data_IF_420909332263
#
_entry.id   IF_420909332263
#
_cell.length_a   1.000
_cell.length_b   1.000
_cell.length_c   1.000
_cell.angle_alpha   90.00
_cell.angle_beta   90.00
_cell.angle_gamma   90.00
#
_symmetry.space_group_name_H-M   'P 1'
#
loop_
_entity.id
_entity.type
_entity.pdbx_description
1 polymer ?
#
# COMPACT_ATOMS: atom_id res chain seq x y z
N UNK A 1 -9.80 -35.76 -1.57
CA UNK A 1 -9.88 -34.58 -2.69
C UNK A 1 -10.90 -33.52 -1.92
N UNK A 2 -10.97 -33.00 -1.20
CA UNK A 2 -11.97 -31.89 -0.40
C UNK A 2 -11.81 -31.00 -1.58
N UNK A 3 -12.88 -30.41 -2.09
CA UNK A 3 -13.40 -28.98 -2.59
C UNK A 3 -12.42 -27.62 -1.86
N UNK A 4 -11.63 -27.86 -2.33
CA UNK A 4 -10.47 -26.49 -1.42
C UNK A 4 -10.50 -25.68 -2.43
N UNK A 5 -10.81 -25.41 -3.53
CA UNK A 5 -10.98 -24.19 -4.90
C UNK A 5 -12.04 -23.24 -4.25
N UNK A 6 -12.83 -22.82 -3.12
CA UNK A 6 -14.09 -21.87 -3.36
C UNK A 6 -14.14 -21.49 -2.45
N UNK A 7 -13.20 -20.91 -0.97
CA UNK A 7 -13.90 -20.01 -0.25
C UNK A 7 -12.90 -19.17 0.15
N UNK A 8 -12.18 -18.39 -0.69
CA UNK A 8 -11.53 -16.81 -0.59
C UNK A 8 -11.47 -16.07 -1.25
N UNK A 9 -12.65 -15.33 -2.17
CA UNK A 9 -12.76 -14.44 -2.22
C UNK A 9 -11.84 -13.01 -2.13
N UNK A 10 -11.58 -12.60 -1.23
CA UNK A 10 -10.90 -11.87 -0.26
C UNK A 10 -10.00 -12.14 0.59
N UNK A 11 -8.46 -11.38 0.66
CA UNK A 11 -7.64 -11.82 1.60
C UNK A 11 -6.90 -10.79 1.89
N UNK A 12 -6.70 -10.69 3.25
CA UNK A 12 -5.89 -9.36 3.91
C UNK A 12 -4.49 -9.72 4.24
N UNK A 13 -3.49 -9.21 4.23
CA UNK A 13 -2.05 -8.98 4.62
C UNK A 13 -1.51 -7.89 5.85
N UNK A 14 -0.65 -8.56 6.64
CA UNK A 14 -0.29 -7.78 7.33
C UNK A 14 1.13 -7.79 7.54
N UNK A 15 2.00 -7.16 8.08
CA UNK A 15 3.41 -7.57 7.90
C UNK A 15 3.72 -7.05 9.49
N UNK A 16 3.84 -7.80 11.13
CA UNK A 16 4.56 -7.47 11.99
C UNK A 16 5.93 -7.43 11.80
N UNK A 17 7.13 -6.45 12.56
CA UNK A 17 8.33 -6.46 12.04
C UNK A 17 8.66 -7.99 13.08
N UNK A 18 10.15 -7.82 11.85
CA UNK A 18 10.49 -9.31 12.23
C UNK A 18 11.24 -9.21 13.51
N UNK A 19 11.82 -10.51 14.09
CA UNK A 19 12.63 -9.78 15.48
C UNK A 19 13.91 -9.17 15.63
N UNK A 20 14.85 -9.78 13.96
CA UNK A 20 16.09 -9.23 13.76
C UNK A 20 15.98 -7.77 13.57
N UNK A 21 15.28 -7.37 13.68
CA UNK A 21 14.80 -5.69 13.22
C UNK A 21 14.16 -4.56 14.07
N UNK A 22 15.16 -3.94 15.06
CA UNK A 22 14.99 -3.51 16.11
C UNK A 22 14.70 -2.26 16.32
N UNK A 23 13.94 -1.45 14.62
CA UNK A 23 13.63 -0.43 14.70
C UNK A 23 12.48 0.38 15.45
N UNK A 24 11.52 -1.01 15.29
CA UNK A 24 10.40 -0.88 15.82
C UNK A 24 10.34 -1.75 17.63
N UNK A 25 11.38 -1.87 18.18
CA UNK A 25 11.20 -2.95 19.12
C UNK A 25 10.63 -1.97 20.84
N UNK A 26 10.52 -0.98 20.83
CA UNK A 26 9.79 0.18 21.42
C UNK A 26 8.26 0.33 21.39
N UNK A 27 7.75 -0.26 20.41
CA UNK A 27 6.51 -0.20 19.62
C UNK A 27 5.64 -1.78 19.70
N UNK A 28 7.07 -2.86 19.70
CA UNK A 28 6.38 -4.24 19.12
C UNK A 28 4.96 -4.41 19.95
N UNK A 29 4.99 -4.33 20.99
CA UNK A 29 3.39 -5.09 21.54
C UNK A 29 2.18 -4.06 21.43
N UNK A 30 2.49 -2.72 20.73
CA UNK A 30 1.51 -1.94 19.99
C UNK A 30 1.13 -2.20 19.04
N UNK A 31 2.32 -2.63 17.97
CA UNK A 31 1.94 -3.26 16.54
C UNK A 31 1.23 -4.64 16.76
N UNK A 32 1.55 -5.94 17.79
CA UNK A 32 0.54 -6.63 18.00
C UNK A 32 -0.59 -6.66 18.43
N UNK A 33 -0.81 -5.86 19.45
CA UNK A 33 -2.21 -5.48 19.65
C UNK A 33 -2.99 -4.99 18.23
N UNK A 34 -2.28 -3.95 17.53
CA UNK A 34 -2.97 -3.72 16.30
C UNK A 34 -3.39 -4.69 15.36
N UNK A 35 -2.53 -5.84 15.24
CA UNK A 35 -2.63 -6.91 14.38
C UNK A 35 -3.79 -7.86 14.88
N UNK A 36 -4.39 -8.01 15.82
CA UNK A 36 -5.10 -8.21 16.78
C UNK A 36 -6.04 -7.82 16.68
N UNK A 37 -6.54 -6.63 16.68
CA UNK A 37 -7.63 -5.70 16.39
C UNK A 37 -8.03 -5.94 15.18
N UNK A 38 -7.47 -5.58 13.94
CA UNK A 38 -7.56 -5.96 12.93
C UNK A 38 -7.92 -7.16 12.39
N UNK A 39 -7.43 -8.14 12.94
CA UNK A 39 -7.44 -9.67 12.74
C UNK A 39 -9.14 -10.18 13.25
N UNK A 40 -9.56 -10.02 14.26
CA UNK A 40 -10.84 -9.67 15.10
C UNK A 40 -11.78 -8.70 14.34
N UNK A 41 -11.77 -7.64 13.79
CA UNK A 41 -11.88 -6.96 13.16
C UNK A 41 -12.83 -7.57 11.24
N UNK A 42 -11.33 -7.83 10.95
CA UNK A 42 -11.41 -8.85 10.12
C UNK A 42 -12.29 -9.92 9.66
N UNK A 43 -12.54 -10.66 10.47
CA UNK A 43 -12.82 -12.11 11.26
C UNK A 43 -14.26 -11.73 11.56
N UNK A 44 -14.57 -10.34 12.11
CA UNK A 44 -16.39 -9.87 12.26
C UNK A 44 -16.97 -9.23 10.87
N UNK A 45 -16.48 -9.30 9.92
CA UNK A 45 -16.50 -9.00 8.87
C UNK A 45 -16.42 -10.01 7.41
N UNK A 46 -16.24 -11.18 8.03
CA UNK A 46 -16.26 -12.30 7.36
C UNK A 46 -15.26 -12.43 6.06
N UNK A 47 -13.96 -11.64 6.76
CA UNK A 47 -13.02 -12.22 5.47
C UNK A 47 -11.87 -12.71 6.39
N UNK A 48 -10.79 -13.08 5.45
CA UNK A 48 -9.70 -13.28 5.67
C UNK A 48 -8.56 -12.68 6.20
N UNK A 49 -8.09 -12.64 7.27
CA UNK A 49 -6.49 -12.06 7.53
C UNK A 49 -5.27 -13.30 7.70
N UNK A 50 -4.36 -12.75 7.12
CA UNK A 50 -3.32 -13.68 7.26
C UNK A 50 -1.97 -12.36 7.62
N UNK A 51 -1.43 -13.11 8.94
CA UNK A 51 -0.09 -12.45 9.50
C UNK A 51 1.07 -12.85 8.50
N UNK A 52 1.73 -11.96 8.04
CA UNK A 52 3.54 -12.50 7.79
C UNK A 52 4.26 -12.64 8.74
N UNK A 53 4.87 -13.32 9.23
CA UNK A 53 5.92 -12.91 10.75
C UNK A 53 6.66 -14.53 11.09
N UNK A 54 7.68 -14.00 11.41
CA UNK A 54 8.73 -14.64 11.49
C UNK A 54 8.36 -15.94 12.70
N UNK A 55 9.37 -16.81 12.76
CA UNK A 55 9.04 -17.81 13.88
C UNK A 55 8.86 -17.48 15.06
N UNK A 56 9.74 -16.53 15.29
CA UNK A 56 9.23 -16.05 16.65
C UNK A 56 8.40 -14.80 17.04
N UNK A 57 8.08 -13.85 16.29
CA UNK A 57 7.02 -13.03 15.73
C UNK A 57 5.58 -14.15 16.25
N UNK A 58 5.47 -15.02 15.06
CA UNK A 58 4.46 -15.94 15.23
C UNK A 58 4.25 -16.56 16.32
N UNK A 59 4.96 -16.93 17.24
CA UNK A 59 5.06 -17.36 18.60
C UNK A 59 4.78 -16.22 19.34
N UNK A 60 4.91 -15.27 19.63
CA UNK A 60 4.56 -14.51 20.40
C UNK A 60 3.12 -13.71 20.28
N UNK A 61 2.28 -13.83 18.83
CA UNK A 61 1.50 -13.79 18.35
C UNK A 61 0.59 -14.56 18.84
N UNK A 62 1.04 -15.86 18.92
CA UNK A 62 -0.18 -17.27 18.89
C UNK A 62 -0.22 -17.42 20.49
N UNK A 63 0.62 -16.68 21.54
CA UNK A 63 0.57 -17.03 23.02
C UNK A 63 0.17 -15.75 23.35
N UNK A 64 0.96 -14.99 23.01
CA UNK A 64 -0.21 -13.68 23.59
C UNK A 64 -1.86 -13.47 23.37
N UNK A 65 -2.04 -13.52 21.78
CA UNK A 65 -3.10 -12.95 21.49
C UNK A 65 -4.42 -14.41 20.98
N UNK A 66 -3.41 -15.69 20.69
CA UNK A 66 -4.11 -17.17 20.23
C UNK A 66 -4.13 -16.85 18.76
N UNK A 67 -3.46 -16.13 18.28
CA UNK A 67 -3.46 -15.92 16.39
C UNK A 67 -2.75 -17.07 16.06
N UNK A 68 -3.27 -18.11 15.86
CA UNK A 68 -2.52 -19.38 15.04
C UNK A 68 -2.51 -19.34 13.58
N UNK A 69 -2.95 -18.93 12.89
CA UNK A 69 -3.21 -18.78 11.53
C UNK A 69 -2.34 -18.02 10.34
N UNK A 70 -1.11 -17.34 11.38
CA UNK A 70 0.10 -16.93 10.82
C UNK A 70 0.49 -17.11 9.58
N UNK A 71 1.11 -17.19 8.68
CA UNK A 71 2.29 -17.57 7.91
C UNK A 71 3.17 -17.21 7.76
N UNK A 72 3.95 -18.63 7.74
CA UNK A 72 5.65 -18.50 7.85
C UNK A 72 6.35 -17.26 6.98
N UNK A 73 6.58 -16.38 6.97
CA UNK A 73 7.53 -15.55 5.78
C UNK A 73 8.04 -14.48 6.71
N UNK A 74 8.90 -13.91 6.13
CA UNK A 74 10.15 -12.59 6.20
C UNK A 74 9.68 -11.77 5.10
N UNK A 75 8.85 -10.11 5.97
CA UNK A 75 9.25 -9.17 5.40
C UNK A 75 9.55 -8.33 6.38
N UNK A 76 10.47 -7.08 6.31
CA UNK A 76 11.67 -6.57 7.32
C UNK A 76 10.93 -5.03 7.50
N UNK A 77 9.69 -4.92 6.71
CA UNK A 77 8.87 -3.39 7.50
C UNK A 77 7.57 -3.52 7.29
N UNK A 78 7.17 -2.75 8.24
CA UNK A 78 5.77 -2.95 8.62
C UNK A 78 4.68 -2.45 7.54
N UNK A 79 5.34 -1.37 7.02
CA UNK A 79 4.43 -0.63 5.33
C UNK A 79 4.05 -1.91 4.04
N UNK A 80 3.40 -2.92 5.02
CA UNK A 80 3.50 -3.55 3.56
C UNK A 80 2.75 -3.34 2.16
N UNK A 81 1.64 -2.47 2.43
CA UNK A 81 1.36 -1.82 1.57
C UNK A 81 2.37 -0.73 0.03
N UNK A 82 3.54 -0.44 1.27
CA UNK A 82 4.52 0.53 0.30
C UNK A 82 4.97 -0.74 -0.74
N UNK A 83 5.67 -1.54 0.04
CA UNK A 83 6.75 -1.89 -0.90
C UNK A 83 6.24 -3.99 -1.71
N UNK A 84 4.78 -3.86 -1.04
CA UNK A 84 4.45 -5.16 -1.82
C UNK A 84 4.04 -5.40 -2.74
N UNK A 85 2.81 -5.85 -3.52
CA UNK A 85 2.14 -5.53 -4.54
C UNK A 85 0.42 -5.26 -4.52
N UNK A 86 0.82 -3.88 -5.44
CA UNK A 86 -0.67 -3.47 -5.68
C UNK A 86 -1.58 -4.80 -6.73
N UNK A 87 -2.90 -4.80 -6.67
CA UNK A 87 -4.17 -5.55 -7.47
C UNK A 87 -4.48 -4.65 -8.23
N UNK A 88 -4.43 -4.87 -9.61
CA UNK A 88 -4.86 -3.96 -10.22
C UNK A 88 -6.17 -4.39 -11.16
N UNK A 89 -6.51 -5.93 -10.98
CA UNK A 89 -7.58 -6.61 -11.65
C UNK A 89 -7.29 -7.81 -10.71
N UNK A 90 -8.65 -8.42 -10.87
CA UNK A 90 -8.82 -10.00 -10.49
C UNK A 90 -7.84 -10.83 -11.02
N UNK A 91 -7.50 -10.82 -12.06
CA UNK A 91 -5.57 -11.43 -12.63
C UNK A 91 -4.50 -10.66 -12.75
N UNK A 92 -4.57 -9.59 -12.12
CA UNK A 92 -3.21 -8.73 -12.55
C UNK A 92 -2.95 -8.46 -11.28
N UNK A 93 -1.44 -9.04 -10.87
CA UNK A 93 -0.62 -8.13 -9.87
C UNK A 93 0.36 -7.15 -9.93
N UNK A 94 0.69 -6.13 -10.13
CA UNK A 94 1.75 -5.22 -10.32
C UNK A 94 2.62 -4.95 -8.86
N UNK A 95 3.66 -5.31 -8.74
CA UNK A 95 4.86 -4.92 -8.23
C UNK A 95 5.65 -3.82 -8.75
N UNK A 96 5.96 -2.15 -7.70
CA UNK A 96 6.44 -1.24 -8.28
C UNK A 96 7.83 -1.36 -7.85
N UNK A 97 9.17 -0.13 -8.32
CA UNK A 97 9.78 0.04 -7.75
C UNK A 97 9.94 0.61 -6.21
N UNK A 98 10.07 -0.11 -5.50
CA UNK A 98 10.52 0.45 -3.96
C UNK A 98 11.86 0.83 -3.58
N UNK A 99 12.03 2.04 -3.73
CA UNK A 99 13.03 3.55 -4.10
C UNK A 99 12.53 4.26 -3.02
N UNK A 100 11.88 4.25 -1.64
CA UNK A 100 11.55 5.65 -1.23
C UNK A 100 12.76 6.46 -0.96
N UNK A 101 13.14 7.93 -1.45
CA UNK A 101 14.11 8.34 -1.32
C UNK A 101 14.21 9.23 0.49
N UNK A 102 13.13 8.82 1.09
CA UNK A 102 13.51 8.86 2.74
C UNK A 102 14.44 7.67 3.68
N UNK A 103 14.57 6.63 2.57
CA UNK A 103 15.10 4.98 3.47
C UNK A 103 16.58 5.44 2.65
N UNK A 104 17.33 4.54 3.44
CA UNK A 104 18.96 4.57 3.26
C UNK A 104 19.42 3.48 2.26
N UNK A 105 20.14 3.08 1.33
CA UNK A 105 20.59 2.05 0.15
C UNK A 105 20.41 0.47 1.16
N UNK A 106 20.70 0.35 1.69
CA UNK A 106 20.87 -0.96 3.05
C UNK A 106 19.31 -1.11 3.09
N UNK A 107 18.83 0.02 3.63
CA UNK A 107 16.98 -0.22 4.31
C UNK A 107 16.52 -0.22 3.09
N UNK A 108 16.31 0.14 2.00
CA UNK A 108 16.07 -0.45 0.76
C UNK A 108 16.24 -1.45 0.53
N UNK A 109 17.53 -2.01 0.09
CA UNK A 109 17.44 -3.49 -0.23
C UNK A 109 17.72 -4.28 0.19
N UNK A 110 17.57 -4.62 2.01
CA UNK A 110 16.69 -5.98 2.20
C UNK A 110 15.61 -6.22 2.38
N UNK A 111 14.26 -4.76 2.35
CA UNK A 111 13.14 -4.50 2.15
C UNK A 111 12.75 -5.15 1.17
N UNK A 112 12.84 -4.37 -0.32
CA UNK A 112 12.52 -4.97 -1.43
C UNK A 112 12.88 -6.73 -1.53
N UNK A 113 14.19 -6.79 -1.03
CA UNK A 113 14.90 -8.27 -1.29
C UNK A 113 13.73 -9.38 -0.05
N UNK A 114 13.24 -8.82 1.03
CA UNK A 114 12.35 -9.81 1.79
C UNK A 114 11.17 -10.06 1.05
N UNK A 115 10.76 -8.56 0.40
CA UNK A 115 9.34 -8.72 -0.21
C UNK A 115 9.51 -9.35 -1.66
N UNK A 116 10.15 -9.36 -2.39
CA UNK A 116 10.62 -10.42 -3.64
C UNK A 116 10.35 -12.14 -3.47
N UNK A 117 11.64 -12.25 -2.48
CA UNK A 117 11.19 -13.82 -2.16
C UNK A 117 10.20 -13.73 -1.41
N UNK A 118 9.69 -13.50 -0.54
CA UNK A 118 8.20 -13.56 -0.61
C UNK A 118 6.86 -13.72 -1.33
N UNK A 119 7.24 -13.24 -2.63
CA UNK A 119 6.27 -12.88 -3.75
C UNK A 119 6.82 -14.36 -4.54
N UNK A 120 7.85 -14.59 -4.84
CA UNK A 120 8.79 -15.79 -5.41
C UNK A 120 8.04 -16.82 -4.72
N UNK A 121 7.85 -17.24 -3.14
CA UNK A 121 7.52 -18.42 -2.39
C UNK A 121 5.98 -18.38 -2.56
N UNK A 122 5.19 -17.44 -2.82
CA UNK A 122 3.48 -17.50 -2.70
C UNK A 122 3.24 -17.85 -4.42
N UNK A 123 3.83 -16.93 -5.83
CA UNK A 123 4.10 -17.22 -6.97
C UNK A 123 4.95 -17.83 -7.58
N UNK A 124 5.41 -18.99 -7.76
CA UNK A 124 6.58 -19.63 -8.44
C UNK A 124 6.63 -19.91 -9.63
N UNK A 125 5.64 -18.97 -10.72
CA UNK A 125 5.23 -19.10 -12.17
C UNK A 125 5.44 -17.93 -12.81
N UNK A 126 5.65 -16.91 -12.14
CA UNK A 126 5.74 -15.63 -13.05
C UNK A 126 3.82 -14.96 -13.49
N UNK A 127 2.96 -15.28 -12.22
CA UNK A 127 1.41 -15.01 -12.36
C UNK A 127 1.69 -13.15 -11.96
N UNK A 128 2.86 -12.70 -11.23
CA UNK A 128 3.03 -10.96 -11.14
C UNK A 128 3.53 -10.14 -11.88
N UNK A 129 2.83 -9.65 -12.27
CA UNK A 129 3.20 -8.78 -13.67
C UNK A 129 4.07 -7.84 -12.59
N UNK A 130 5.14 -8.04 -13.23
CA UNK A 130 6.34 -6.96 -12.68
C UNK A 130 6.01 -5.34 -13.67
N UNK A 131 5.80 -4.10 -13.28
CA UNK A 131 6.16 -3.34 -13.87
C UNK A 131 7.62 -2.77 -14.38
N UNK A 132 8.11 -3.53 -14.26
CA UNK A 132 9.43 -3.49 -15.07
C UNK A 132 9.16 -3.40 -16.29
N UNK A 133 9.74 -2.08 -16.98
CA UNK A 133 9.01 -1.37 -18.72
C UNK A 133 9.76 -2.35 -19.31
N UNK A 134 8.79 -2.49 -20.35
CA UNK A 134 9.23 -3.79 -21.11
C UNK A 134 8.84 -2.73 -22.58
N UNK A 135 9.38 -1.55 -22.43
CA UNK A 135 9.34 -0.96 -23.99
C UNK A 135 10.37 -1.09 -24.94
N UNK A 136 11.27 -0.15 -25.87
CA UNK A 136 12.86 -0.31 -26.13
C UNK A 136 13.46 0.05 -24.61
N UNK A 137 13.31 -0.10 -23.20
CA UNK A 137 13.57 -0.28 -22.26
C UNK A 137 13.04 -1.52 -21.66
N UNK A 138 13.46 -2.89 -21.73
CA UNK A 138 13.39 -3.78 -21.84
C UNK A 138 12.77 -4.71 -20.58
N UNK A 139 11.70 -5.13 -20.47
CA UNK A 139 11.50 -6.76 -19.11
C UNK A 139 11.52 -7.60 -20.00
N UNK A 140 11.00 -8.77 -19.41
CA UNK A 140 11.09 -10.19 -19.65
C UNK A 140 11.17 -10.68 -18.46
N UNK A 141 10.21 -11.58 -17.84
CA UNK A 141 10.57 -12.67 -17.32
C UNK A 141 11.69 -13.71 -16.66
N UNK A 142 12.74 -12.70 -16.10
CA UNK A 142 13.68 -12.58 -15.40
C UNK A 142 13.66 -12.01 -14.01
N UNK A 143 13.37 -12.80 -13.13
CA UNK A 143 13.53 -12.39 -12.02
C UNK A 143 14.89 -12.23 -12.02
N UNK A 144 15.44 -10.75 -10.67
CA UNK A 144 16.27 -10.55 -10.17
C UNK A 144 17.42 -9.41 -10.43
N UNK A 145 17.09 -8.53 -11.66
CA UNK A 145 17.67 -7.11 -11.68
C UNK A 145 16.64 -6.09 -11.78
N UNK A 146 16.81 -5.71 -10.82
CA UNK A 146 16.00 -4.05 -10.61
C UNK A 146 16.83 -3.29 -11.73
N UNK A 147 15.97 -2.73 -13.12
CA UNK A 147 16.86 -2.15 -14.03
C UNK A 147 16.60 -0.18 -13.57
N UNK A 148 17.77 0.55 -13.83
CA UNK A 148 17.04 2.41 -13.83
C UNK A 148 15.28 2.44 -14.13
N UNK A 149 14.86 1.92 -14.94
CA UNK A 149 13.60 2.27 -15.67
C UNK A 149 12.90 1.83 -15.29
N UNK A 150 12.38 0.72 -13.48
CA UNK A 150 11.28 0.89 -13.51
C UNK A 150 10.86 1.63 -12.56
N UNK A 151 9.28 1.71 -12.72
CA UNK A 151 8.42 3.17 -12.72
C UNK A 151 8.66 2.75 -11.03
N UNK A 152 9.20 3.86 -9.73
CA UNK A 152 9.26 3.98 -8.43
C UNK A 152 8.00 4.29 -8.07
N UNK A 153 7.31 3.51 -7.32
CA UNK A 153 6.12 3.86 -6.90
C UNK A 153 6.10 3.20 -5.45
N UNK A 154 6.02 3.50 -4.63
CA UNK A 154 5.01 3.06 -3.18
C UNK A 154 4.15 2.76 -3.52
N UNK A 155 3.56 1.76 -2.83
CA UNK A 155 2.06 1.24 -2.86
C UNK A 155 0.90 2.34 -2.11
N UNK A 156 1.46 3.02 -1.25
CA UNK A 156 1.02 3.66 -0.83
C UNK A 156 0.76 5.50 -1.49
N UNK A 157 1.86 5.63 -2.38
CA UNK A 157 1.80 6.68 -3.60
C UNK A 157 0.97 6.31 -4.62
N UNK A 158 0.07 5.19 -4.89
CA UNK A 158 -1.45 5.06 -5.84
C UNK A 158 -2.20 4.67 -5.19
N UNK A 159 -3.51 5.41 -5.18
CA UNK A 159 -4.71 4.93 -5.03
C UNK A 159 -5.92 4.54 -6.22
N UNK A 160 -5.94 3.25 -6.76
CA UNK A 160 -6.77 2.87 -7.46
C UNK A 160 -7.97 2.37 -7.46
N UNK A 161 -8.74 2.52 -8.62
CA UNK A 161 -9.72 1.85 -8.40
C UNK A 161 -10.28 1.34 -9.58
N UNK A 162 -10.15 -0.34 -9.82
CA UNK A 162 -10.54 -1.22 -10.28
C UNK A 162 -11.77 -1.27 -11.45
N UNK A 163 -12.49 -0.64 -11.32
CA UNK A 163 -13.90 -0.63 -11.83
C UNK A 163 -13.94 -0.12 -13.14
N UNK A 164 -13.78 1.25 -12.72
CA UNK A 164 -13.48 2.44 -13.67
C UNK A 164 -12.08 3.13 -13.99
N UNK A 165 -11.23 2.27 -13.76
CA UNK A 165 -9.93 2.31 -13.64
C UNK A 165 -9.31 3.62 -13.79
N UNK A 166 -9.32 4.21 -12.86
CA UNK A 166 -8.85 5.43 -12.28
C UNK A 166 -8.19 5.35 -11.25
N UNK A 167 -7.05 6.05 -11.33
CA UNK A 167 -5.91 5.89 -10.28
C UNK A 167 -5.39 7.67 -9.85
N UNK A 168 -5.39 7.82 -8.30
CA UNK A 168 -4.50 9.07 -8.46
C UNK A 168 -3.14 8.65 -7.87
N UNK A 169 -2.36 9.48 -8.15
CA UNK A 169 -1.03 9.82 -7.77
C UNK A 169 -0.74 11.17 -7.21
N UNK A 170 0.61 11.51 -6.44
CA UNK A 170 1.71 12.49 -6.31
C UNK A 170 2.27 12.84 -7.04
N UNK A 171 2.55 14.42 -7.18
CA UNK A 171 3.18 15.07 -8.30
C UNK A 171 4.97 14.31 -7.80
N UNK A 172 5.28 13.41 -6.42
CA UNK A 172 6.23 12.54 -5.99
C UNK A 172 6.69 11.67 -7.54
N UNK A 173 5.58 11.09 -8.05
CA UNK A 173 6.32 10.38 -8.75
C UNK A 173 7.19 10.61 -10.06
N UNK A 174 6.91 12.20 -10.22
CA UNK A 174 7.60 12.96 -11.51
C UNK A 174 9.19 13.32 -10.92
N UNK A 175 9.63 13.20 -9.53
CA UNK A 175 10.58 13.16 -8.83
C UNK A 175 11.35 11.94 -8.82
N UNK A 176 10.21 11.22 -8.39
CA UNK A 176 10.89 9.46 -8.31
C UNK A 176 11.72 8.86 -9.74
N UNK A 177 10.86 9.75 -10.70
CA UNK A 177 11.17 9.21 -12.10
C UNK A 177 11.19 10.24 -12.76
N UNK A 178 12.51 11.32 -13.10
CA UNK A 178 12.44 12.07 -13.88
C UNK A 178 12.67 11.56 -15.33
N UNK A 179 12.26 10.56 -15.96
CA UNK A 179 12.12 10.08 -17.18
C UNK A 179 10.87 10.24 -17.73
N UNK A 180 9.85 10.61 -16.42
CA UNK A 180 8.43 10.66 -17.07
C UNK A 180 8.43 11.66 -17.66
N UNK A 181 9.39 12.66 -17.82
CA UNK A 181 9.08 14.15 -18.52
C UNK A 181 10.16 14.32 -18.79
N UNK A 182 10.89 13.39 -19.29
CA UNK A 182 11.86 13.04 -20.25
C UNK A 182 13.40 14.20 -20.15
N UNK A 183 14.01 14.46 -18.97
CA UNK A 183 14.40 15.11 -18.32
C UNK A 183 15.91 13.91 -17.49
N UNK A 184 16.55 13.71 -19.03
CA UNK A 184 17.79 12.83 -18.32
C UNK A 184 19.39 13.50 -18.27
N UNK A 185 18.98 13.96 -17.04
CA UNK A 185 20.56 13.68 -16.93
C UNK A 185 20.97 13.05 -15.61
N UNK A 186 21.07 11.23 -15.98
CA UNK A 186 21.48 10.44 -14.92
C UNK A 186 23.11 10.41 -14.38
N UNK A 187 22.81 10.60 -12.96
CA UNK A 187 24.52 10.11 -12.50
C UNK A 187 24.80 8.97 -12.96
N UNK A 188 26.38 8.80 -13.12
CA UNK A 188 26.53 7.04 -13.01
C UNK A 188 25.83 6.07 -12.40
N UNK A 189 25.04 6.08 -11.02
CA UNK A 189 24.03 4.85 -11.14
C UNK A 189 22.92 5.33 -11.06
N UNK A 190 22.48 6.63 -12.22
CA UNK A 190 21.71 6.53 -12.76
C UNK A 190 20.16 7.19 -11.18
N UNK A 191 20.78 8.01 -10.40
CA UNK A 191 19.94 8.60 -9.57
C UNK A 191 19.80 10.06 -8.87
N UNK A 192 19.20 10.47 -8.48
CA UNK A 192 18.97 12.16 -7.75
C UNK A 192 19.93 11.70 -6.32
N UNK A 193 21.05 12.28 -6.22
CA UNK A 193 21.12 12.31 -4.46
C UNK A 193 20.40 12.33 -3.54
N UNK A 194 20.28 11.41 -2.77
CA UNK A 194 19.75 11.44 -1.64
C UNK A 194 20.14 12.00 -0.49
N UNK A 195 19.37 12.71 -0.36
CA UNK A 195 19.69 13.96 1.66
C UNK A 195 18.87 12.81 2.74
N UNK A 196 19.55 11.87 3.19
CA UNK A 196 19.22 10.89 4.35
C UNK A 196 18.56 12.03 4.93
N UNK A 197 17.41 11.95 6.04
CA UNK A 197 17.18 12.24 6.55
C UNK A 197 16.81 14.20 6.65
N UNK A 198 16.32 14.52 5.57
CA UNK A 198 16.15 15.80 5.01
C UNK A 198 14.45 15.97 5.55
N UNK A 199 13.66 16.79 6.04
CA UNK A 199 12.09 17.03 6.26
C UNK A 199 11.42 16.85 4.59
N UNK A 200 12.45 17.67 3.65
CA UNK A 200 12.07 17.38 2.36
C UNK A 200 12.97 16.79 1.31
N UNK A 201 13.38 15.43 1.49
CA UNK A 201 14.19 15.15 0.33
C UNK A 201 13.92 15.47 -0.99
N UNK A 202 13.39 16.58 -1.59
CA UNK A 202 13.10 16.83 -2.83
C UNK A 202 13.29 18.47 -2.82
N UNK A 203 13.61 18.94 -1.45
CA UNK A 203 13.92 20.32 -1.29
C UNK A 203 14.87 20.66 -2.75
N UNK A 204 14.78 22.01 -2.95
CA UNK A 204 15.37 22.39 -4.11
C UNK A 204 15.24 21.75 -5.79
N UNK A 205 14.52 20.87 -5.92
CA UNK A 205 13.88 20.15 -7.25
C UNK A 205 13.63 20.92 -7.81
N UNK A 206 13.19 20.97 -9.51
CA UNK A 206 13.35 22.11 -10.47
C UNK A 206 11.55 22.13 -10.05
N UNK A 207 10.53 22.95 -10.63
CA UNK A 207 9.67 23.38 -10.47
C UNK A 207 8.45 22.15 -11.44
N UNK A 208 7.71 21.65 -11.06
CA UNK A 208 6.85 20.46 -12.24
C UNK A 208 5.95 21.81 -13.11
N UNK A 209 5.80 21.93 -14.45
CA UNK A 209 5.30 22.48 -15.09
C UNK A 209 3.90 21.68 -15.73
N UNK A 210 3.09 22.38 -16.12
CA UNK A 210 1.90 21.26 -16.75
C UNK A 210 1.78 20.96 -17.72
N UNK A 211 2.73 21.14 -18.60
CA UNK A 211 3.63 20.15 -19.79
C UNK A 211 4.30 19.18 -19.30
N UNK A 212 5.07 19.06 -17.99
CA UNK A 212 5.34 17.89 -17.25
C UNK A 212 4.13 16.99 -16.99
N UNK A 213 3.10 17.41 -15.80
CA UNK A 213 1.90 17.02 -15.77
C UNK A 213 1.27 16.25 -16.41
N UNK A 214 0.87 16.90 -17.72
CA UNK A 214 0.54 15.85 -19.11
C UNK A 214 1.08 15.18 -19.41
N UNK A 215 2.24 15.03 -19.66
CA UNK A 215 2.99 14.00 -19.94
C UNK A 215 3.29 12.86 -19.61
N UNK A 216 3.69 13.39 -17.97
CA UNK A 216 3.67 12.23 -17.32
C UNK A 216 2.20 11.24 -16.74
N UNK A 217 1.09 12.00 -16.83
CA UNK A 217 -0.11 11.50 -17.04
C UNK A 217 -0.27 10.24 -17.70
N UNK A 218 0.08 10.80 -19.38
CA UNK A 218 0.20 10.55 -20.76
C UNK A 218 0.52 8.89 -20.66
N UNK A 219 1.86 9.27 -19.93
CA UNK A 219 2.81 7.99 -19.69
C UNK A 219 2.13 6.52 -18.63
N UNK A 220 1.85 7.66 -17.76
CA UNK A 220 1.40 6.11 -16.71
C UNK A 220 -0.22 5.49 -16.98
N UNK A 221 -1.09 6.37 -17.57
CA UNK A 221 -2.44 5.75 -18.02
C UNK A 221 -2.00 4.64 -18.98
N UNK A 222 -0.58 4.64 -19.79
CA UNK A 222 -0.49 3.62 -20.78
C UNK A 222 0.30 2.55 -20.45
N UNK A 223 1.38 2.57 -18.74
CA UNK A 223 1.87 1.70 -18.39
C UNK A 223 0.89 0.52 -17.51
N UNK A 224 -0.31 1.49 -16.55
CA UNK A 224 -1.07 1.13 -16.00
C UNK A 224 -2.07 0.36 -17.06
N UNK A 225 -2.75 0.55 -18.00
CA UNK A 225 -3.23 -0.12 -19.31
C UNK A 225 -2.30 -1.41 -20.21
N UNK A 226 -1.04 -1.25 -19.72
CA UNK A 226 -0.19 -2.22 -20.13
C UNK A 226 -0.32 -3.52 -19.72
N UNK A 227 -0.17 -2.82 -18.17
CA UNK A 227 -0.32 -4.34 -16.84
C UNK A 227 -1.29 -4.54 -17.04
N UNK A 228 -2.55 -3.95 -17.17
CA UNK A 228 -3.75 -4.50 -17.45
C UNK A 228 -4.02 -5.68 -18.76
N UNK A 229 -3.33 -5.40 -19.42
CA UNK A 229 -3.35 -6.12 -20.97
C UNK A 229 -2.29 -5.57 -21.88
N UNK A 230 -1.32 -7.00 -21.45
CA UNK A 230 0.09 -6.02 -22.34
C UNK A 230 0.02 -6.33 -23.86
N UNK A 231 -0.83 -7.04 -24.36
CA UNK A 231 -1.47 -7.73 -25.50
C UNK A 231 -1.77 -6.81 -26.11
N UNK A 232 -2.89 -5.65 -25.53
CA UNK A 232 -4.05 -5.35 -25.98
C UNK A 232 -4.25 -3.53 -25.02
N UNK A 233 -3.32 -2.97 -24.83
CA UNK A 233 -2.65 -1.96 -23.81
C UNK A 233 -3.92 -1.08 -24.48
N UNK A 234 -3.81 -0.39 -26.00
CA UNK A 234 -4.70 0.11 -26.59
C UNK A 234 -6.23 0.09 -26.78
N UNK A 235 -7.00 -1.05 -26.22
CA UNK A 235 -7.97 -0.88 -25.53
C UNK A 235 -8.74 -0.91 -24.27
N UNK A 236 -7.88 -0.31 -23.47
CA UNK A 236 -7.83 -0.42 -22.46
C UNK A 236 -7.74 1.19 -21.86
N UNK A 237 -9.26 2.08 -21.01
CA UNK A 237 -8.72 3.11 -20.94
C UNK A 237 -8.81 3.20 -19.32
N UNK A 238 -7.51 3.64 -19.07
CA UNK A 238 -6.94 4.39 -17.49
C UNK A 238 -6.56 5.75 -17.71
N UNK A 239 -7.26 6.44 -16.57
CA UNK A 239 -7.25 7.49 -15.98
C UNK A 239 -6.15 7.97 -14.72
N UNK A 240 -6.06 8.92 -15.11
CA UNK A 240 -4.85 9.34 -13.91
C UNK A 240 -4.54 10.44 -13.82
N UNK A 241 -5.05 10.88 -12.47
CA UNK A 241 -4.89 12.26 -11.03
C UNK A 241 -3.48 12.08 -10.80
N UNK A 242 -2.73 13.48 -11.12
CA UNK A 242 -1.83 13.50 -10.36
C UNK A 242 -2.15 15.19 -9.41
N UNK A 243 -1.87 15.11 -8.29
CA UNK A 243 -2.22 15.73 -7.16
C UNK A 243 -1.06 16.31 -7.04
N UNK A 244 -0.89 17.71 -6.03
CA UNK A 244 0.41 17.92 -5.73
C UNK A 244 0.82 16.58 -4.40
N UNK A 245 1.44 17.35 -3.70
CA UNK A 245 2.69 16.85 -2.50
C UNK A 245 1.82 17.42 -1.28
N UNK A 246 1.11 16.89 -0.06
CA UNK A 246 1.26 17.34 0.88
C UNK A 246 1.61 18.44 1.34
N UNK A 247 1.66 19.15 1.69
CA UNK A 247 3.07 20.68 2.18
C UNK A 247 3.11 20.35 3.80
N UNK A 248 2.04 19.59 4.44
CA UNK A 248 2.42 19.32 5.95
C UNK A 248 3.42 17.88 6.28
N UNK A 249 3.18 16.69 5.27
CA UNK A 249 4.05 15.72 5.15
C UNK A 249 4.63 15.70 4.20
N UNK A 250 5.64 16.10 4.18
CA UNK A 250 6.51 16.44 2.64
C UNK A 250 7.24 15.05 3.06
N UNK A 251 8.04 14.82 3.70
CA UNK A 251 8.18 13.07 3.61
C UNK A 251 7.89 12.45 3.00
N UNK A 252 6.81 11.64 3.07
CA UNK A 252 6.37 10.47 2.42
C UNK A 252 5.69 11.02 1.28
N UNK A 253 4.73 11.70 1.43
CA UNK A 253 3.95 12.50 -0.16
C UNK A 253 2.81 11.12 -0.69
N UNK A 254 3.11 10.78 0.07
CA UNK A 254 1.95 9.42 -0.16
C UNK A 254 0.49 9.56 -0.27
N UNK A 255 -0.61 9.44 -1.31
CA UNK A 255 -2.15 9.63 -2.25
C UNK A 255 -2.51 9.23 -1.43
N UNK A 256 -2.71 7.99 -0.37
CA UNK A 256 -3.17 7.20 0.78
C UNK A 256 -3.24 8.18 2.14
N UNK A 257 -2.43 8.95 2.25
CA UNK A 257 -2.88 10.56 3.32
C UNK A 257 -3.59 11.62 2.68
N UNK A 258 -3.82 11.55 1.45
CA UNK A 258 -4.84 12.95 0.80
C UNK A 258 -6.20 12.20 0.39
N UNK A 259 -6.21 11.43 -0.16
CA UNK A 259 -7.62 10.68 -0.84
C UNK A 259 -7.61 9.08 -1.25
N UNK A 260 -8.91 8.75 -0.96
CA UNK A 260 -9.38 6.93 -1.11
C UNK A 260 -10.54 7.35 -1.62
N UNK A 261 -10.81 5.92 -2.20
CA UNK A 261 -12.24 5.56 -3.03
C UNK A 261 -13.49 4.31 -2.11
N UNK A 262 -14.29 5.63 -1.84
CA UNK A 262 -15.34 5.01 -0.95
C UNK A 262 -16.24 4.25 -1.33
N UNK A 263 -16.52 4.89 -3.06
CA UNK A 263 -16.90 3.79 -4.13
C UNK A 263 -16.60 3.76 -5.53
N UNK A 264 -16.99 3.50 -6.71
CA UNK A 264 -15.97 3.32 -8.50
C UNK A 264 -16.59 4.83 -8.34
N UNK A 265 -17.39 6.00 -7.92
CA UNK A 265 -17.43 7.19 -8.38
C UNK A 265 -17.63 8.22 -7.63
N UNK A 266 -16.99 7.83 -6.12
CA UNK A 266 -17.37 8.77 -5.26
C UNK A 266 -15.41 8.64 -4.13
N UNK A 267 -15.36 9.87 -4.13
CA UNK A 267 -13.44 9.98 -3.99
C UNK A 267 -13.69 10.40 -2.53
N UNK A 268 -13.20 9.95 -1.40
CA UNK A 268 -13.18 10.87 -0.08
C UNK A 268 -11.77 11.60 -0.28
N UNK A 269 -11.73 12.71 0.13
CA UNK A 269 -10.67 13.86 -0.23
C UNK A 269 -10.54 14.78 1.31
N UNK A 270 -9.15 14.35 1.95
CA UNK A 270 -9.12 15.25 3.53
C UNK A 270 -9.20 16.41 3.62
N UNK A 271 -10.44 16.67 4.20
CA UNK A 271 -10.62 17.60 4.50
C UNK A 271 -9.56 18.83 5.12
N UNK A 272 -8.20 19.23 4.42
CA UNK A 272 -7.26 20.41 5.11
C UNK A 272 -7.69 21.16 5.67
N UNK A 273 -6.83 21.47 6.28
CA UNK A 273 -7.44 22.72 7.73
C UNK A 273 -7.45 23.93 6.68
N UNK A 274 -6.62 23.85 5.91
CA UNK A 274 -6.76 25.58 4.67
C UNK A 274 -7.51 24.81 3.88
N UNK A 275 -8.35 25.95 3.77
CA UNK A 275 -9.23 25.57 2.48
C UNK A 275 -8.79 25.85 0.75
N UNK A 276 -8.04 26.37 0.96
CA UNK A 276 -6.74 26.71 -0.46
C UNK A 276 -5.99 25.54 -0.98
N UNK A 277 -5.93 24.59 0.37
CA UNK A 277 -5.27 23.40 -0.15
C UNK A 277 -6.31 22.25 -0.53
N UNK A 278 -7.74 22.49 -0.05
CA UNK A 278 -8.63 21.14 -0.43
C UNK A 278 -8.80 21.57 -2.05
N UNK A 279 -9.04 22.95 -1.92
CA UNK A 279 -9.82 23.82 -3.40
C UNK A 279 -8.92 23.16 -4.50
N UNK A 280 -7.50 23.24 -4.19
CA UNK A 280 -6.65 22.96 -5.15
C UNK A 280 -6.27 21.40 -5.58
N UNK A 281 -6.61 20.80 -4.76
CA UNK A 281 -6.57 19.40 -4.58
C UNK A 281 -7.79 18.70 -5.69
N UNK A 282 -8.94 19.32 -5.14
CA UNK A 282 -10.23 18.94 -5.67
C UNK A 282 -10.30 19.52 -6.79
N UNK A 283 -9.99 20.52 -7.24
CA UNK A 283 -10.07 20.95 -8.78
C UNK A 283 -8.81 20.17 -9.99
N UNK A 284 -7.35 19.25 -9.44
CA UNK A 284 -6.93 18.65 -9.96
C UNK A 284 -7.62 17.33 -10.29
N UNK A 285 -8.58 16.82 -9.37
CA UNK A 285 -8.67 15.83 -9.64
C UNK A 285 -10.41 15.76 -10.50
N UNK A 286 -11.30 16.89 -10.12
CA UNK A 286 -11.64 17.22 -11.05
C UNK A 286 -11.32 17.88 -12.42
N UNK A 287 -10.61 18.11 -13.02
CA UNK A 287 -9.18 18.42 -13.76
C UNK A 287 -9.15 16.51 -14.54
N UNK A 288 -8.95 16.05 -13.88
CA UNK A 288 -8.60 14.86 -14.58
C UNK A 288 -9.91 13.56 -14.75
N UNK A 289 -10.97 13.25 -13.84
CA UNK A 289 -12.15 13.05 -13.79
C UNK A 289 -13.24 13.32 -14.20
N UNK A 290 -13.78 15.12 -14.00
CA UNK A 290 -14.69 15.59 -14.28
C UNK A 290 -15.74 15.32 -13.53
N UNK A 291 -17.24 15.42 -14.30
CA UNK A 291 -18.20 14.92 -13.21
C UNK A 291 -18.72 13.47 -12.68
N UNK A 292 -18.00 12.79 -13.08
CA UNK A 292 -17.97 11.29 -12.94
C UNK A 292 -17.40 10.60 -11.93
N UNK A 293 -17.12 11.46 -11.02
CA UNK A 293 -16.23 11.19 -9.50
C UNK A 293 -16.91 12.28 -8.43
N UNK A 294 -17.71 11.71 -7.43
CA UNK A 294 -18.37 12.63 -6.44
C UNK A 294 -16.98 12.90 -5.57
N UNK A 295 -16.55 14.33 -4.99
CA UNK A 295 -15.28 14.20 -4.24
C UNK A 295 -16.30 14.67 -2.61
N UNK A 296 -15.81 13.98 -1.86
CA UNK A 296 -16.62 14.03 -0.63
C UNK A 296 -15.21 14.62 0.45
N UNK A 297 -15.16 15.51 1.06
CA UNK A 297 -14.57 16.50 2.16
C UNK A 297 -14.72 15.28 3.02
N UNK A 298 -13.58 14.81 3.49
CA UNK A 298 -13.10 13.30 4.76
C UNK A 298 -12.42 14.47 5.81
N UNK A 299 -13.21 14.10 6.85
CA UNK A 299 -12.29 14.58 8.29
C UNK A 299 -10.95 14.17 7.93
N UNK A 300 -10.22 15.59 8.47
CA UNK A 300 -8.80 15.23 8.65
C UNK A 300 -8.38 16.47 10.01
N UNK A 301 -7.89 15.62 10.66
CA UNK A 301 -7.31 16.49 12.25
C UNK A 301 -5.89 15.99 12.24
N UNK A 302 -4.92 15.49 11.64
CA UNK A 302 -3.41 15.63 11.83
C UNK A 302 -2.86 15.98 13.48
N UNK A 303 -2.46 14.93 13.60
CA UNK A 303 -1.17 15.81 15.22
C UNK A 303 -0.18 16.20 15.18
N UNK A 304 0.34 17.16 15.11
CA UNK A 304 1.54 17.52 15.12
C UNK A 304 2.72 16.49 15.77
N UNK A 305 2.81 15.52 16.23
CA UNK A 305 3.58 14.36 16.49
C UNK A 305 4.28 14.06 15.67
N UNK A 306 5.69 13.53 16.35
CA UNK A 306 7.04 13.31 15.20
C UNK A 306 7.34 11.58 15.73
N UNK A 307 7.40 10.83 14.92
CA UNK A 307 7.92 9.54 14.79
C UNK A 307 9.63 9.82 15.16
N UNK A 308 10.62 8.63 15.10
CA UNK A 308 11.94 8.56 14.90
C UNK A 308 11.90 8.93 13.68
N UNK A 309 13.12 9.13 13.23
CA UNK A 309 13.63 9.99 11.77
C UNK A 309 12.85 10.61 11.20
N UNK A 310 12.04 12.15 11.88
CA UNK A 310 11.30 12.67 11.45
C UNK A 310 10.21 12.75 10.71
N UNK A 311 9.45 11.08 11.08
CA UNK A 311 8.11 10.80 10.03
C UNK A 311 6.81 11.31 11.11
N UNK A 312 6.17 12.21 10.38
CA UNK A 312 4.95 12.74 10.90
C UNK A 312 3.87 11.71 11.15
N UNK A 313 3.14 11.95 12.23
CA UNK A 313 1.83 10.97 12.84
C UNK A 313 0.85 11.02 11.51
N UNK A 314 0.54 9.63 11.37
CA UNK A 314 -0.67 9.58 10.64
C UNK A 314 -2.54 9.38 11.28
N UNK A 315 -2.07 10.28 12.92
CA UNK A 315 -2.96 10.57 13.75
C UNK A 315 -4.04 11.14 13.09
N UNK A 316 -5.45 10.71 13.04
CA UNK A 316 -6.58 12.01 12.18
C UNK A 316 -6.30 12.81 11.05
N UNK A 317 -5.45 10.91 10.08
CA UNK A 317 -5.65 11.54 8.93
C UNK A 317 -6.89 10.10 8.56
N UNK A 318 -7.96 10.21 8.31
CA UNK A 318 -8.87 8.95 7.98
C UNK A 318 -9.28 8.43 6.70
N UNK A 319 -9.17 9.36 5.44
CA UNK A 319 -8.58 8.72 4.09
C UNK A 319 -7.89 7.30 4.44
N UNK A 320 -6.87 6.72 5.04
CA UNK A 320 -5.99 5.92 5.08
C UNK A 320 -6.92 4.69 5.73
N UNK A 321 -7.90 4.57 5.03
CA UNK A 321 -9.16 3.79 5.30
C UNK A 321 -8.87 2.17 4.74
N UNK A 322 -8.89 0.90 5.15
CA UNK A 322 -8.65 0.06 3.82
C UNK A 322 -9.75 -0.07 3.38
N UNK A 323 -10.21 -0.11 1.89
CA UNK A 323 -11.56 -0.96 1.31
C UNK A 323 -11.09 -2.14 0.50
N UNK A 324 -11.84 -3.25 0.79
CA UNK A 324 -11.91 -4.11 0.46
C UNK A 324 -13.24 -4.64 -0.19
N UNK A 325 -13.49 -6.33 -0.37
CA UNK A 325 -14.22 -7.00 -1.02
C UNK A 325 -15.50 -6.88 0.34
N UNK A 326 -15.62 -6.90 1.47
CA UNK A 326 -16.22 -6.88 2.33
C UNK A 326 -16.68 -5.67 2.91
N UNK A 327 -15.66 -4.91 3.36
CA UNK A 327 -15.41 -3.89 4.21
C UNK A 327 -15.09 -2.83 3.95
N UNK A 328 -15.05 -1.52 4.64
CA UNK A 328 -14.13 -0.35 4.59
C UNK A 328 -14.13 -0.05 6.11
N UNK A 329 -12.44 -0.85 6.64
CA UNK A 329 -11.25 -0.18 7.87
C UNK A 329 -11.46 0.87 7.89
N UNK A 330 -11.94 1.94 8.52
CA UNK A 330 -11.74 3.02 8.79
C UNK A 330 -10.91 3.25 10.08
N UNK A 331 -9.64 3.84 9.65
CA UNK A 331 -8.92 4.18 11.54
C UNK A 331 -9.66 4.87 12.11
N UNK A 332 -9.42 4.45 13.51
CA UNK A 332 -10.19 5.67 14.99
C UNK A 332 -9.53 5.59 15.68
N UNK A 333 -9.05 7.18 16.64
CA UNK A 333 -8.38 7.47 16.94
C UNK A 333 -8.94 8.29 18.65
N UNK A 334 -10.01 7.40 18.61
CA UNK A 334 -10.84 7.97 20.12
C UNK A 334 -11.01 8.99 20.11
N UNK A 335 -11.65 9.95 18.95
CA UNK A 335 -11.57 11.10 18.67
C UNK A 335 -13.15 11.25 17.91
N UNK A 336 -13.72 12.52 18.72
CA UNK A 336 -15.40 13.08 17.80
C UNK A 336 -15.19 12.32 16.66
N UNK A 337 -13.99 12.77 15.51
CA UNK A 337 -14.14 12.66 14.46
C UNK A 337 -14.23 11.25 13.87
N UNK A 338 -14.15 10.03 14.98
CA UNK A 338 -13.94 8.95 14.40
C UNK A 338 -15.56 8.69 14.01
N UNK A 339 -16.86 9.21 14.94
CA UNK A 339 -17.81 8.53 14.58
C UNK A 339 -18.37 9.09 12.80
N UNK A 340 -17.89 10.65 12.75
CA UNK A 340 -18.11 11.49 11.68
C UNK A 340 -17.83 10.44 10.32
N UNK A 341 -15.90 9.93 10.19
CA UNK A 341 -15.40 9.21 9.33
C UNK A 341 -16.50 7.73 8.98
N UNK A 342 -16.86 7.37 10.17
CA UNK A 342 -17.58 5.73 10.16
C UNK A 342 -18.70 6.14 9.05
N UNK A 343 -19.89 7.58 9.73
CA UNK A 343 -20.93 7.73 9.18
C UNK A 343 -20.82 8.08 7.42
N UNK A 344 -20.03 8.77 6.97
CA UNK A 344 -19.52 8.86 5.50
C UNK A 344 -19.39 8.13 5.03
N UNK A 345 -17.94 7.12 5.51
CA UNK A 345 -18.29 5.93 4.57
C UNK A 345 -19.27 5.25 4.95
N UNK A 346 -20.51 4.87 5.74
CA UNK A 346 -21.44 4.49 5.47
C UNK A 346 -22.75 5.07 4.48
N UNK A 347 -22.50 5.95 4.49
CA UNK A 347 -23.44 7.12 3.25
C UNK A 347 -22.72 7.30 2.32
N UNK A 348 -21.82 6.92 1.52
CA UNK A 348 -20.75 7.06 0.40
C UNK A 348 -20.79 5.53 -0.07
N UNK A 349 -20.65 4.71 0.88
CA UNK A 349 -20.17 2.92 -0.19
C UNK A 349 -21.83 2.31 -1.32
N UNK A 350 -21.03 2.39 -2.07
CA UNK A 350 -21.55 1.70 -3.35
C UNK A 350 -22.36 0.48 -3.36
N UNK A 351 -21.72 -0.15 -2.27
CA UNK A 351 -22.47 -1.76 -1.89
C UNK A 351 -22.52 -1.58 -0.67
N UNK A 352 -23.40 -2.67 0.40
CA UNK A 352 -23.54 -3.04 1.58
C UNK A 352 -22.25 -3.96 2.24
N UNK A 353 -21.20 -2.88 2.27
CA UNK A 353 -20.08 -2.75 2.84
C UNK A 353 -20.25 -2.82 4.91
N UNK A 354 -19.28 -3.99 5.50
CA UNK A 354 -19.46 -3.83 6.74
C UNK A 354 -18.43 -2.36 7.12
N UNK A 355 -18.86 -1.38 7.84
CA UNK A 355 -18.14 -0.19 7.99
C UNK A 355 -17.64 -0.59 9.08
N UNK A 356 -16.26 -0.68 9.77
CA UNK A 356 -15.56 -1.25 10.69
C UNK A 356 -14.56 -0.11 11.11
N UNK A 357 -14.90 0.08 12.12
CA UNK A 357 -13.81 1.30 13.17
C UNK A 357 -12.62 0.26 13.53
N UNK A 358 -11.20 0.17 13.34
CA UNK A 358 -10.21 -0.02 13.44
C UNK A 358 -9.35 0.55 14.33
N UNK A 359 -9.00 0.48 15.45
CA UNK A 359 -8.32 1.20 16.66
C UNK A 359 -6.50 1.38 16.06
N UNK A 360 -5.96 2.75 15.49
CA UNK A 360 -5.19 2.45 15.02
C UNK A 360 -4.41 3.33 15.87
N UNK A 361 -4.59 4.19 16.89
CA UNK A 361 -3.86 5.12 18.05
C UNK A 361 -2.18 4.57 18.34
N UNK A 362 -2.26 3.66 18.59
CA UNK A 362 -0.78 3.15 19.18
C UNK A 362 0.05 2.76 17.94
N UNK A 363 -0.30 2.76 16.68
CA UNK A 363 0.27 2.78 15.22
C UNK A 363 0.80 3.70 14.80
N UNK A 364 -0.20 4.71 14.44
CA UNK A 364 -0.33 5.93 13.57
C UNK A 364 0.63 6.99 13.92
N UNK A 365 1.07 7.03 15.16
CA UNK A 365 2.50 7.37 15.83
C UNK A 365 3.50 7.37 14.59
N UNK A 366 3.32 6.13 14.09
CA UNK A 366 5.34 5.63 13.70
C UNK A 366 4.39 5.93 11.85
N UNK A 367 3.97 6.78 11.59
CA UNK A 367 3.29 7.78 9.95
C UNK A 367 2.90 6.93 8.99
N UNK A 368 2.20 5.78 9.60
CA UNK A 368 0.61 4.99 8.91
C UNK A 368 -0.43 4.53 9.47
N UNK A 369 -1.12 4.45 9.22
CA UNK A 369 -2.44 3.57 10.05
C UNK A 369 -2.63 2.21 8.96
N UNK A 370 -4.25 1.87 8.96
CA UNK A 370 -4.76 1.19 8.77
C UNK A 370 -4.45 0.61 7.37
N UNK A 371 -4.80 1.85 6.59
CA UNK A 371 -3.87 1.19 4.88
C UNK A 371 -2.45 0.97 4.77
N UNK A 372 -1.80 1.83 5.36
CA UNK A 372 -0.21 1.62 5.56
C UNK A 372 0.51 -0.06 5.88
N UNK A 373 -0.06 -0.12 6.54
CA UNK A 373 0.10 -1.84 7.33
C UNK A 373 -0.58 -3.14 6.88
N UNK A 374 -1.56 -2.56 5.64
CA UNK A 374 -2.17 -3.81 4.98
C UNK A 374 -2.09 -3.26 3.38
N UNK A 375 -2.53 -5.09 3.05
CA UNK A 375 -2.60 -5.16 1.81
C UNK A 375 -3.67 -5.86 1.53
N UNK A 376 -4.55 -5.86 0.34
CA UNK A 376 -5.52 -6.67 0.36
C UNK A 376 -5.81 -7.51 -1.43
N UNK A 377 -5.69 -8.65 -1.48
CA UNK A 377 -6.08 -9.36 -2.73
C UNK A 377 -7.55 -9.58 -2.61
N UNK A 378 -7.92 -9.78 -3.72
CA UNK A 378 -9.15 -10.67 -3.99
C UNK A 378 -8.92 -11.39 -5.02
N UNK A 379 -10.27 -11.87 -5.29
CA UNK A 379 -10.47 -13.45 -6.46
C UNK A 379 -9.94 -14.40 -6.94
N UNK A 380 -9.08 -14.67 -7.73
CA UNK A 380 -8.29 -16.34 -8.08
C UNK A 380 -6.84 -15.64 -7.58
N UNK A 381 -6.15 -14.32 -7.19
CA UNK A 381 -5.47 -14.45 -6.74
C UNK A 381 -5.30 -14.72 -5.19
N UNK A 382 -6.10 -14.08 -4.43
CA UNK A 382 -6.82 -14.26 -3.06
C UNK A 382 -7.14 -15.94 -3.02
N UNK A 383 -7.35 -16.80 -3.59
CA UNK A 383 -8.09 -18.13 -3.39
C UNK A 383 -6.54 -18.69 -3.81
N UNK A 384 -5.30 -18.48 -4.58
CA UNK A 384 -4.33 -18.95 -4.47
C UNK A 384 -3.07 -18.98 -2.94
N UNK A 385 -3.20 -17.63 -2.88
CA UNK A 385 -2.77 -17.12 -1.83
C UNK A 385 -3.38 -18.39 -0.28
N UNK A 386 -4.31 -18.38 -0.16
CA UNK A 386 -4.90 -18.93 0.68
C UNK A 386 -4.78 -20.28 0.94
N UNK A 387 -4.70 -21.09 -0.82
CA UNK A 387 -4.01 -22.22 -0.28
C UNK A 387 -2.64 -22.41 -0.28
N UNK A 388 -1.56 -21.97 -0.73
CA UNK A 388 -0.13 -21.85 -0.59
C UNK A 388 -0.13 -21.20 1.31
N UNK A 389 -0.62 -20.35 1.83
CA UNK A 389 -0.72 -20.43 3.42
C UNK A 389 -1.25 -21.54 4.38
N UNK A 390 -2.27 -22.30 3.74
CA UNK A 390 -2.60 -23.14 4.35
C UNK A 390 -1.29 -24.83 4.03
N UNK A 391 -1.06 -24.55 2.75
CA UNK A 391 0.32 -25.68 3.06
C UNK A 391 1.06 -25.69 3.88
N UNK A 392 1.84 -23.91 3.82
CA UNK A 392 3.04 -23.80 4.50
C UNK A 392 3.17 -24.27 6.05
N UNK A 393 1.55 -23.46 6.71
CA UNK A 393 0.78 -23.49 8.04
C UNK A 393 1.11 -25.25 8.39
N UNK A 394 0.24 -25.89 7.21
CA UNK A 394 0.30 -27.99 7.40
C UNK A 394 1.30 -28.24 7.59
N UNK A 395 2.19 -27.76 6.72
CA UNK A 395 4.01 -28.53 6.68
C UNK A 395 4.33 -28.17 8.32
N UNK A 396 4.31 -26.94 8.85
CA UNK A 396 5.15 -26.67 10.01
C UNK A 396 4.17 -27.09 11.27
N UNK A 397 2.79 -27.00 10.96
CA UNK A 397 2.04 -28.22 11.93
C UNK A 397 2.79 -29.65 12.24
N UNK A 398 2.87 -30.25 10.85
CA UNK A 398 3.93 -31.66 11.05
C UNK A 398 4.79 -31.98 11.29
N UNK A 399 5.71 -30.57 11.34
CA UNK A 399 7.03 -30.59 11.89
C UNK A 399 6.88 -30.42 13.04
N UNK A 400 5.85 -29.72 13.78
CA UNK A 400 5.90 -28.97 15.56
C UNK A 400 5.52 -30.68 16.35
N UNK A 401 4.53 -31.72 15.54
CA UNK A 401 4.57 -33.03 16.18
C UNK A 401 6.26 -33.53 16.50
N UNK A 402 7.14 -33.46 15.88
CA UNK A 402 8.63 -33.60 16.11
C UNK A 402 9.32 -33.38 16.50
N UNK A 403 8.73 -32.15 17.30
CA UNK A 403 9.80 -31.71 18.33
C UNK A 403 9.29 -31.51 19.60
N UNK A 404 9.11 -32.92 20.26
CA UNK A 404 9.45 -33.41 21.67
C UNK A 404 11.00 -32.96 22.24
N UNK A 405 10.93 -32.08 22.87
CA UNK A 405 12.44 -31.41 23.37
C UNK A 405 12.85 -32.97 24.13
N UNK A 406 14.10 -33.00 23.45
CA UNK A 406 14.78 -34.56 24.01
C UNK A 406 15.63 -33.67 25.46
N UNK A 407 15.34 -34.38 26.57
CA UNK A 407 15.81 -33.59 27.86
C UNK A 407 17.58 -33.36 28.17
#
# INVERSE_FOLDING_TARGET
MLALTACCEALILLSPPAHHYGYYDSKRSAIYSFVNTFFEAAAGAGEQLYVVADNRTRRDLSEEYGLNDAIVGVLDDIWIRDFFVTQLSDTTLVRFGYRPMYLNQQEISWIDHSARRFVEQIWPRGEVSLLSGNGPYPCLKDACEMRADSLVLDGGGIVWEPTTRRAVVTERVLRDNPWLVGRLSLSADGLPPRPMGAADPYAGAPAITSADLEHAKSVLERLLAEALSPTNASGINVTVAIVPEEPSAPRLGHVDGICNWLAPSTLALSNFSDPSTFALFAARLAAAFGDDVNIVPFPYYPSSDVWKDGFESAEGVYVNFARTRYAIYVPTFGAPADSEALALVAEHADRPLAVVGVDARAVAIMGGSVRCLSTFLWGATAGGVALIALVLVSILYAYKESWEPRH
#
